data_IF_220465956737
#
_entry.id   IF_220465956737
#
_cell.length_a   1.000
_cell.length_b   1.000
_cell.length_c   1.000
_cell.angle_alpha   90.00
_cell.angle_beta   90.00
_cell.angle_gamma   90.00
#
_symmetry.space_group_name_H-M   'P 1'
#
loop_
_entity.id
_entity.type
_entity.pdbx_description
1 polymer ?
#
# COMPACT_ATOMS: atom_id res chain seq x y z
N UNK A 1 -8.65 11.28 4.32
CA UNK A 1 -9.17 10.01 4.90
C UNK A 1 -9.59 8.88 3.73
N UNK A 2 -10.38 9.43 3.01
CA UNK A 2 -10.75 8.32 1.78
C UNK A 2 -9.88 7.63 0.98
N UNK A 3 -8.72 8.82 0.49
CA UNK A 3 -7.46 8.23 -0.29
C UNK A 3 -7.00 7.05 0.06
N UNK A 4 -6.88 6.95 1.07
CA UNK A 4 -6.31 5.77 2.01
C UNK A 4 -6.84 4.39 2.06
N UNK A 5 -8.03 4.52 1.92
CA UNK A 5 -8.80 3.29 1.58
C UNK A 5 -8.93 2.77 -0.44
N UNK A 6 -8.95 3.84 -0.73
CA UNK A 6 -9.01 3.70 -2.34
C UNK A 6 -7.79 3.04 -2.26
N UNK A 7 -6.78 3.77 -2.21
CA UNK A 7 -5.35 2.63 -1.73
C UNK A 7 -5.26 1.20 -1.30
N UNK A 8 -5.84 1.17 -0.55
CA UNK A 8 -6.49 -0.60 -0.04
C UNK A 8 -7.42 -1.17 -0.80
N UNK A 9 -8.44 -0.61 -1.00
CA UNK A 9 -9.61 -1.40 -2.04
C UNK A 9 -8.65 -2.01 -3.20
N UNK A 10 -7.80 -1.22 -3.69
CA UNK A 10 -7.04 -1.15 -4.67
C UNK A 10 -6.42 -2.67 -5.19
N UNK A 11 -5.57 -2.64 -3.70
CA UNK A 11 -4.82 -4.16 -3.66
C UNK A 11 -5.76 -4.66 -3.81
N UNK A 12 -6.68 -5.14 -2.46
CA UNK A 12 -7.55 -6.25 -2.68
C UNK A 12 -7.84 -6.49 -4.00
N UNK A 13 -8.55 -5.38 -4.98
CA UNK A 13 -8.85 -5.72 -6.64
C UNK A 13 -7.55 -6.03 -7.43
N UNK A 14 -6.47 -5.70 -7.07
CA UNK A 14 -5.29 -6.10 -7.51
C UNK A 14 -4.72 -8.21 -7.13
N UNK A 15 -5.43 -8.31 -6.20
CA UNK A 15 -5.25 -10.00 -5.79
C UNK A 15 -6.61 -10.36 -6.72
N UNK A 16 -7.45 -10.02 -6.10
CA UNK A 16 -8.94 -10.73 -7.35
C UNK A 16 -8.69 -10.56 -8.43
N UNK A 17 -7.98 -9.65 -8.84
CA UNK A 17 -7.86 -9.43 -10.47
C UNK A 17 -6.97 -10.74 -11.23
N UNK A 18 -5.61 -10.83 -9.96
CA UNK A 18 -4.86 -12.14 -10.74
C UNK A 18 -5.45 -13.56 -10.42
N UNK A 19 -6.15 -13.32 -8.82
CA UNK A 19 -7.39 -14.81 -9.02
C UNK A 19 -8.05 -14.86 -10.10
N UNK A 20 -9.10 -14.09 -10.68
CA UNK A 20 -10.14 -14.07 -11.54
C UNK A 20 -8.92 -14.76 -13.05
N UNK A 21 -7.91 -14.09 -13.47
CA UNK A 21 -7.21 -14.36 -14.36
C UNK A 21 -6.53 -15.78 -14.72
N UNK A 22 -6.19 -16.29 -13.43
CA UNK A 22 -5.38 -17.35 -13.53
C UNK A 22 -6.21 -18.72 -12.92
N UNK A 23 -7.46 -18.17 -12.51
CA UNK A 23 -8.28 -19.61 -11.97
C UNK A 23 -9.64 -19.37 -12.46
N UNK A 24 -10.34 -18.40 -12.10
CA UNK A 24 -11.79 -17.93 -12.19
C UNK A 24 -12.31 -17.71 -13.05
N UNK A 25 -11.81 -17.47 -14.50
CA UNK A 25 -11.98 -16.76 -15.39
C UNK A 25 -13.66 -17.27 -16.30
N UNK A 26 -13.67 -19.19 -16.20
CA UNK A 26 -14.37 -20.11 -16.69
C UNK A 26 -15.69 -20.10 -15.48
N UNK A 27 -15.44 -19.42 -14.17
CA UNK A 27 -16.50 -20.00 -13.11
C UNK A 27 -17.36 -18.94 -12.93
N UNK A 28 -18.59 -19.11 -12.02
CA UNK A 28 -19.45 -17.95 -11.37
C UNK A 28 -18.93 -16.80 -11.03
N UNK A 29 -17.63 -16.93 -10.53
CA UNK A 29 -17.03 -15.76 -10.20
C UNK A 29 -16.69 -14.58 -11.03
N UNK A 30 -16.64 -14.94 -12.47
CA UNK A 30 -17.10 -13.55 -13.41
C UNK A 30 -18.20 -12.93 -13.37
N UNK A 31 -19.51 -13.30 -12.61
CA UNK A 31 -20.57 -12.59 -12.54
C UNK A 31 -20.77 -11.80 -10.90
N UNK A 32 -20.01 -12.53 -9.89
CA UNK A 32 -19.98 -12.12 -8.68
C UNK A 32 -18.88 -11.15 -8.61
N UNK A 33 -17.73 -10.81 -9.22
CA UNK A 33 -16.88 -10.26 -8.89
C UNK A 33 -17.23 -8.92 -9.60
N UNK A 34 -18.79 -8.34 -10.06
CA UNK A 34 -18.97 -7.12 -10.66
C UNK A 34 -19.75 -6.25 -9.35
N UNK A 35 -20.33 -7.28 -8.60
CA UNK A 35 -21.07 -7.25 -7.29
C UNK A 35 -19.93 -6.77 -6.18
N UNK A 36 -18.82 -7.50 -5.81
CA UNK A 36 -17.50 -7.66 -5.38
C UNK A 36 -17.26 -6.46 -5.65
N UNK A 37 -16.70 -6.12 -6.68
CA UNK A 37 -15.72 -4.64 -6.80
C UNK A 37 -16.83 -3.24 -6.82
N UNK A 38 -18.24 -3.09 -7.41
CA UNK A 38 -18.71 -2.31 -6.42
C UNK A 38 -19.08 -2.42 -5.04
N UNK A 39 -19.38 -3.17 -4.45
CA UNK A 39 -19.86 -3.12 -2.73
C UNK A 39 -18.41 -2.45 -1.99
N UNK A 40 -17.10 -2.99 -2.62
CA UNK A 40 -16.14 -2.72 -2.03
C UNK A 40 -15.69 -0.76 -2.46
N UNK A 41 -15.83 -0.28 -3.99
CA UNK A 41 -15.82 1.03 -4.24
C UNK A 41 -17.40 1.37 -3.11
N UNK A 42 -18.28 1.07 -3.04
CA UNK A 42 -19.21 1.58 -2.21
C UNK A 42 -19.04 1.75 -1.07
N UNK A 43 -18.30 1.56 -0.27
CA UNK A 43 -17.95 1.19 1.26
C UNK A 43 -16.51 2.42 1.47
N UNK A 44 -15.57 2.11 0.43
CA UNK A 44 -14.37 2.86 0.39
C UNK A 44 -14.80 4.90 0.40
N UNK A 45 -16.22 4.90 -0.44
CA UNK A 45 -16.97 6.40 -0.44
C UNK A 45 -18.01 6.54 0.75
N UNK A 46 -18.16 5.07 1.12
CA UNK A 46 -19.50 5.74 1.93
C UNK A 46 -18.95 5.64 3.48
N UNK A 47 -17.57 5.12 3.68
CA UNK A 47 -17.70 4.75 5.06
C UNK A 47 -17.87 5.77 6.01
N UNK A 48 -17.26 7.12 5.60
CA UNK A 48 -16.91 8.51 6.42
C UNK A 48 -18.26 9.20 6.88
N UNK A 49 -19.26 8.74 5.69
CA UNK A 49 -20.80 9.21 6.09
C UNK A 49 -21.22 9.69 7.85
N UNK A 50 -20.79 8.24 8.64
CA UNK A 50 -21.18 8.03 9.96
C UNK A 50 -20.39 9.10 10.47
N UNK A 51 -18.82 9.31 10.64
CA UNK A 51 -18.14 10.21 11.16
C UNK A 51 -18.76 12.13 10.82
N UNK A 52 -19.15 12.14 9.60
CA UNK A 52 -19.80 13.44 9.46
C UNK A 52 -20.84 13.79 9.97
N UNK A 53 -21.63 12.91 9.95
CA UNK A 53 -23.22 12.73 10.48
C UNK A 53 -23.02 12.81 11.97
N UNK A 54 -21.88 12.50 12.81
CA UNK A 54 -22.27 12.79 14.15
C UNK A 54 -21.03 13.65 14.68
N UNK A 55 -20.53 14.27 13.73
CA UNK A 55 -19.51 15.54 14.32
C UNK A 55 -20.40 16.09 15.39
N UNK A 56 -20.17 16.64 16.96
CA UNK A 56 -20.27 16.77 18.11
C UNK A 56 -20.63 18.46 17.88
N UNK A 57 -21.23 18.65 19.07
CA UNK A 57 -21.42 20.30 19.23
C UNK A 57 -19.79 20.95 19.47
N UNK A 58 -19.43 22.09 18.36
CA UNK A 58 -18.06 22.15 18.80
C UNK A 58 -17.61 23.01 19.46
N UNK A 59 -18.64 23.70 20.60
CA UNK A 59 -18.33 24.48 22.15
C UNK A 59 -18.10 23.24 23.08
N UNK A 60 -18.96 22.51 22.85
CA UNK A 60 -18.88 20.98 24.32
C UNK A 60 -17.64 20.00 23.59
N UNK A 61 -17.43 19.99 22.51
CA UNK A 61 -16.27 19.10 22.34
C UNK A 61 -14.95 19.91 22.40
N UNK A 62 -14.40 21.34 22.44
CA UNK A 62 -13.64 21.78 22.42
C UNK A 62 -13.06 21.49 24.18
N UNK A 63 -14.68 22.47 25.03
CA UNK A 63 -14.53 22.27 26.13
C UNK A 63 -13.90 20.46 27.01
N UNK A 64 -14.77 19.65 26.32
CA UNK A 64 -14.40 18.53 26.78
C UNK A 64 -12.74 18.56 26.22
N UNK A 65 -12.19 18.62 25.29
CA UNK A 65 -10.92 18.54 24.68
C UNK A 65 -9.83 19.14 25.63
N UNK A 66 -10.22 20.19 25.81
CA UNK A 66 -9.39 21.10 26.80
C UNK A 66 -9.07 20.70 28.04
N UNK A 67 -10.28 20.33 28.79
CA UNK A 67 -9.95 19.16 30.28
C UNK A 67 -9.37 17.65 29.52
N UNK A 68 -9.16 17.14 28.25
CA UNK A 68 -8.46 15.46 28.78
C UNK A 68 -6.94 16.52 28.07
N UNK A 69 -6.82 17.33 27.72
CA UNK A 69 -5.41 18.00 26.99
C UNK A 69 -4.55 19.42 28.03
N UNK A 70 -4.93 19.27 28.81
CA UNK A 70 -4.82 20.90 29.84
C UNK A 70 -3.47 21.02 29.40
N UNK A 71 -2.36 20.88 29.01
CA UNK A 71 -1.08 21.33 28.45
C UNK A 71 -1.37 21.68 26.95
N UNK A 72 -2.43 21.69 26.17
CA UNK A 72 -2.40 22.09 24.78
C UNK A 72 -1.92 23.79 24.95
N UNK A 73 -0.61 23.99 23.79
CA UNK A 73 0.15 25.31 23.93
C UNK A 73 -0.81 25.99 23.04
N UNK A 74 -1.14 27.69 23.46
CA UNK A 74 -1.84 28.66 23.54
C UNK A 74 -1.97 29.13 22.17
N UNK A 75 -0.89 28.60 21.45
CA UNK A 75 -0.96 28.59 19.86
C UNK A 75 -1.88 27.79 18.84
N UNK A 76 -1.76 26.91 19.86
CA UNK A 76 -2.94 25.72 19.29
C UNK A 76 -4.14 26.16 19.22
N UNK A 77 -4.71 26.42 20.76
CA UNK A 77 -5.82 26.73 21.33
C UNK A 77 -6.46 27.87 20.37
N UNK A 78 -5.56 29.01 20.60
CA UNK A 78 -6.26 29.99 19.03
C UNK A 78 -6.39 29.83 17.82
N UNK A 79 -5.98 28.52 17.51
CA UNK A 79 -5.99 28.28 16.28
C UNK A 79 -7.76 27.52 15.61
N UNK A 80 -7.93 27.50 14.68
CA UNK A 80 -9.71 26.98 13.88
C UNK A 80 -9.40 25.28 14.56
N UNK A 81 -10.03 24.85 15.57
CA UNK A 81 -10.18 23.84 15.77
C UNK A 81 -11.27 23.23 15.51
N UNK A 82 -11.22 22.25 14.71
CA UNK A 82 -12.43 21.29 14.76
C UNK A 82 -12.14 19.97 15.37
N UNK A 83 -13.09 19.39 15.90
CA UNK A 83 -13.42 17.55 16.41
C UNK A 83 -14.35 17.19 16.12
N UNK A 84 -13.53 16.57 15.85
CA UNK A 84 -14.65 15.84 14.54
C UNK A 84 -15.52 14.38 15.46
N UNK A 85 -14.44 14.41 16.87
CA UNK A 85 -15.32 13.04 17.54
C UNK A 85 -14.99 13.12 18.86
N UNK A 86 -15.37 13.19 19.69
CA UNK A 86 -15.03 12.98 21.25
C UNK A 86 -15.32 11.49 21.98
N UNK A 87 -16.49 10.71 20.74
CA UNK A 87 -16.34 9.56 21.19
C UNK A 87 -15.63 8.09 20.48
N UNK A 88 -15.63 6.62 20.93
CA UNK A 88 -14.69 6.08 20.19
C UNK A 88 -15.39 5.45 18.94
N UNK A 89 -17.09 6.11 18.58
CA UNK A 89 -17.88 5.45 17.87
C UNK A 89 -17.40 5.74 16.38
N UNK A 90 -16.68 6.98 16.21
CA UNK A 90 -16.35 7.51 14.75
C UNK A 90 -14.74 6.39 14.16
N UNK A 91 -14.30 5.58 15.02
CA UNK A 91 -13.47 4.56 14.57
C UNK A 91 -14.47 3.31 13.86
N UNK A 92 -15.28 2.84 14.54
CA UNK A 92 -15.76 1.62 13.90
C UNK A 92 -15.87 1.63 12.50
N UNK A 93 -16.28 2.22 11.87
CA UNK A 93 -16.23 2.60 10.00
C UNK A 93 -14.93 1.93 9.45
N UNK A 94 -13.80 2.71 10.22
CA UNK A 94 -12.40 2.54 9.79
C UNK A 94 -11.57 1.27 10.16
N UNK A 95 -12.39 0.33 11.41
CA UNK A 95 -12.16 -0.65 11.98
C UNK A 95 -13.12 -1.93 10.70
N UNK A 96 -14.09 -1.48 10.63
CA UNK A 96 -14.67 -2.34 9.32
C UNK A 96 -13.91 -2.45 7.80
N UNK A 97 -14.00 -1.05 7.58
CA UNK A 97 -13.22 -0.92 6.30
C UNK A 97 -11.73 -2.00 6.48
N UNK A 98 -10.90 -1.67 7.57
CA UNK A 98 -9.88 -2.51 7.84
C UNK A 98 -9.83 -3.80 7.87
N UNK A 99 -11.17 -4.28 8.33
CA UNK A 99 -11.24 -5.81 8.39
C UNK A 99 -11.75 -6.25 6.94
N UNK A 100 -12.55 -5.20 5.87
CA UNK A 100 -12.94 -5.66 4.84
C UNK A 100 -12.14 -6.05 4.12
N UNK A 101 -10.80 -5.10 4.19
CA UNK A 101 -9.91 -4.73 2.92
C UNK A 101 -8.85 -6.02 3.44
N UNK A 102 -8.13 -6.13 4.85
CA UNK A 102 -7.69 -7.22 5.44
C UNK A 102 -8.14 -8.58 4.69
N UNK A 103 -9.21 -8.91 5.27
CA UNK A 103 -9.90 -9.72 4.92
C UNK A 103 -10.06 -10.25 3.54
N UNK A 104 -10.27 -9.51 2.81
CA UNK A 104 -10.36 -9.68 1.06
C UNK A 104 -9.19 -9.86 0.01
N UNK A 105 -7.95 -9.60 0.78
CA UNK A 105 -6.73 -9.56 0.43
C UNK A 105 -6.24 -10.94 0.48
N UNK A 106 -6.55 -11.51 2.36
CA UNK A 106 -5.93 -12.97 2.36
C UNK A 106 -6.25 -13.60 2.16
N UNK A 107 -7.76 -13.71 1.66
CA UNK A 107 -8.52 -14.51 0.92
C UNK A 107 -8.27 -14.73 -0.28
N UNK A 108 -8.10 -13.85 -0.99
CA UNK A 108 -7.38 -13.87 -3.07
C UNK A 108 -6.11 -14.32 -2.64
N UNK A 109 -5.40 -14.33 -1.81
CA UNK A 109 -3.82 -14.51 -1.49
C UNK A 109 -3.81 -15.98 -1.09
N UNK A 110 -4.65 -16.26 -0.40
CA UNK A 110 -5.02 -17.62 0.10
C UNK A 110 -5.18 -19.17 -1.30
N UNK A 111 -6.24 -18.05 -2.03
CA UNK A 111 -6.77 -18.78 -2.88
C UNK A 111 -5.90 -19.41 -4.00
N UNK A 112 -4.89 -17.60 -4.57
CA UNK A 112 -3.83 -17.80 -5.32
C UNK A 112 -3.10 -19.29 -4.94
N UNK A 113 -2.36 -18.99 -3.62
CA UNK A 113 -1.68 -19.72 -3.18
C UNK A 113 -1.82 -21.79 -3.35
N UNK A 114 -3.07 -21.32 -2.74
CA UNK A 114 -3.68 -22.71 -2.60
C UNK A 114 -4.06 -23.75 -4.33
N UNK A 115 -4.62 -22.83 -5.01
CA UNK A 115 -4.66 -23.36 -6.21
C UNK A 115 -2.92 -22.94 -7.24
N UNK A 116 -2.32 -22.43 -6.90
CA UNK A 116 -0.98 -22.49 -7.54
C UNK A 116 -0.56 -23.62 -6.83
N UNK A 117 -0.05 -23.86 -5.96
CA UNK A 117 -0.05 -25.26 -5.07
C UNK A 117 -0.53 -26.46 -5.20
N UNK A 118 -1.61 -26.80 -5.69
CA UNK A 118 -2.53 -27.92 -6.17
C UNK A 118 -1.82 -27.75 -8.12
N UNK A 119 -1.67 -26.58 -8.68
CA UNK A 119 -1.39 -26.88 -9.91
C UNK A 119 0.23 -27.34 -10.39
N UNK A 120 0.82 -27.06 -8.90
CA UNK A 120 2.35 -27.49 -9.40
C UNK A 120 2.59 -28.86 -8.81
N UNK A 121 1.56 -29.11 -8.14
CA UNK A 121 2.09 -30.79 -7.65
C UNK A 121 0.83 -31.93 -8.68
N UNK A 122 0.03 -31.29 -9.34
CA UNK A 122 -0.59 -32.36 -10.46
C UNK A 122 0.36 -32.31 -11.74
N UNK A 123 1.74 -31.83 -11.74
CA UNK A 123 2.79 -32.23 -13.05
C UNK A 123 2.22 -32.08 -14.23
N UNK A 124 1.36 -31.20 -13.95
CA UNK A 124 0.19 -30.89 -15.61
C UNK A 124 0.95 -29.68 -16.50
N UNK A 125 2.35 -29.20 -15.53
CA UNK A 125 2.91 -28.12 -16.16
C UNK A 125 4.63 -28.65 -15.95
N UNK A 126 5.39 -27.07 -17.25
CA UNK A 126 6.69 -27.93 -17.17
C UNK A 126 7.71 -27.43 -15.87
N UNK A 127 8.60 -27.60 -15.83
CA UNK A 127 9.82 -27.04 -14.64
C UNK A 127 9.58 -25.59 -14.52
N UNK A 128 10.11 -25.36 -16.06
CA UNK A 128 10.29 -23.67 -16.25
C UNK A 128 8.90 -23.18 -15.58
N UNK A 129 7.90 -23.51 -16.27
CA UNK A 129 6.63 -23.08 -15.33
C UNK A 129 6.47 -23.42 -13.91
N UNK A 130 6.68 -24.16 -13.61
CA UNK A 130 6.45 -24.64 -12.35
C UNK A 130 7.59 -23.46 -11.05
N UNK A 131 8.65 -23.12 -11.69
CA UNK A 131 9.90 -22.20 -11.66
C UNK A 131 9.17 -20.91 -11.43
N UNK A 132 8.64 -20.41 -12.66
CA UNK A 132 7.98 -18.63 -13.01
C UNK A 132 6.90 -19.32 -11.66
N UNK A 133 5.96 -20.15 -11.35
CA UNK A 133 5.06 -19.60 -10.71
C UNK A 133 5.54 -19.78 -8.76
N UNK A 134 6.52 -20.48 -8.65
CA UNK A 134 6.97 -19.87 -7.33
C UNK A 134 7.48 -18.73 -7.00
N UNK A 135 8.51 -17.82 -8.01
CA UNK A 135 8.77 -16.99 -8.36
C UNK A 135 7.86 -15.65 -7.88
N UNK A 136 6.80 -15.87 -8.47
CA UNK A 136 5.30 -14.77 -8.79
C UNK A 136 4.88 -15.26 -7.11
N UNK A 137 4.81 -16.56 -6.16
CA UNK A 137 4.11 -16.39 -5.69
C UNK A 137 5.25 -15.52 -4.19
N UNK A 138 6.67 -16.35 -4.07
CA UNK A 138 7.17 -15.42 -3.26
C UNK A 138 7.37 -13.52 -3.41
N UNK A 139 7.17 -13.41 -5.13
CA UNK A 139 6.73 -11.65 -4.99
C UNK A 139 4.89 -11.27 -4.71
N UNK A 140 4.08 -12.05 -4.75
CA UNK A 140 3.34 -12.01 -3.89
C UNK A 140 3.28 -11.67 -2.44
N UNK A 141 4.12 -12.77 -2.12
CA UNK A 141 3.91 -12.63 -0.56
C UNK A 141 4.92 -11.59 0.13
N UNK A 142 5.95 -11.50 -0.73
CA UNK A 142 6.73 -10.14 -0.41
C UNK A 142 5.69 -8.78 -0.30
N UNK A 143 4.99 -8.40 -1.35
CA UNK A 143 3.95 -7.59 -1.60
C UNK A 143 3.16 -7.50 -0.17
N UNK A 144 2.59 -8.87 0.58
CA UNK A 144 1.78 -8.45 1.60
C UNK A 144 2.37 -8.37 2.95
N UNK A 145 3.72 -8.67 2.76
CA UNK A 145 4.30 -8.59 3.70
C UNK A 145 4.46 -6.60 4.04
N UNK A 146 4.46 -6.26 2.97
CA UNK A 146 4.71 -4.54 3.04
C UNK A 146 3.10 -4.03 3.45
N UNK A 147 2.31 -4.79 2.51
CA UNK A 147 1.03 -4.46 3.20
C UNK A 147 0.69 -4.61 4.92
N UNK A 148 1.12 -4.87 5.30
CA UNK A 148 1.11 -5.70 7.04
C UNK A 148 1.70 -4.80 7.39
N UNK A 149 3.14 -4.53 7.37
CA UNK A 149 3.39 -3.75 7.91
C UNK A 149 3.62 -2.40 7.84
N UNK A 150 3.28 -1.67 6.85
CA UNK A 150 2.78 -0.29 6.64
C UNK A 150 1.47 0.13 7.26
N UNK A 151 0.52 -0.69 7.18
CA UNK A 151 -1.11 -1.07 7.15
C UNK A 151 -1.99 -1.71 8.22
N UNK A 152 -1.11 -2.49 8.60
CA UNK A 152 -2.00 -3.54 9.59
C UNK A 152 -1.52 -3.34 10.95
N UNK A 153 -0.03 -3.15 10.96
CA UNK A 153 0.41 -3.36 12.17
C UNK A 153 0.40 -1.83 13.18
N UNK A 154 0.28 0.01 12.02
CA UNK A 154 0.06 0.52 12.71
C UNK A 154 -1.48 0.74 12.79
N UNK A 155 -2.66 -0.28 12.09
CA UNK A 155 -3.78 -0.07 13.06
C UNK A 155 -3.87 -0.90 13.72
N UNK A 156 -2.99 -2.12 14.10
CA UNK A 156 -3.46 -2.66 15.40
C UNK A 156 -2.86 -2.27 16.51
N UNK A 157 -2.05 -1.35 16.67
CA UNK A 157 -1.12 -0.44 17.48
C UNK A 157 -2.25 0.56 17.70
N UNK A 158 -3.03 1.54 17.45
CA UNK A 158 -4.17 2.72 17.14
C UNK A 158 -4.99 1.71 17.93
N UNK A 159 -5.29 0.60 17.26
CA UNK A 159 -6.88 -0.01 18.34
C UNK A 159 -6.65 -0.44 19.84
N UNK A 160 -5.24 -1.14 20.13
CA UNK A 160 -4.79 -1.69 20.89
C UNK A 160 -4.58 -0.53 21.99
N UNK A 161 -3.88 0.56 21.49
CA UNK A 161 -4.06 1.57 21.96
C UNK A 161 -5.20 2.40 22.69
N UNK A 162 -6.25 2.46 21.74
CA UNK A 162 -7.57 2.92 22.41
C UNK A 162 -8.40 1.69 23.22
N UNK A 163 -8.23 0.54 23.51
CA UNK A 163 -8.85 -0.01 23.54
C UNK A 163 -8.32 -0.14 25.04
N UNK A 164 -7.13 0.18 25.51
CA UNK A 164 -5.95 0.04 27.11
C UNK A 164 -5.97 1.09 27.26
N UNK A 165 -6.36 2.20 26.64
CA UNK A 165 -6.42 3.78 26.91
C UNK A 165 -4.72 3.96 27.39
N UNK A 166 -3.98 3.30 26.25
CA UNK A 166 -2.53 3.49 26.51
C UNK A 166 -1.88 4.24 25.44
N UNK A 167 -1.52 5.52 25.73
CA UNK A 167 -1.05 6.51 25.19
C UNK A 167 1.00 6.66 25.15
N UNK A 168 1.50 6.29 24.25
CA UNK A 168 2.95 6.30 23.79
C UNK A 168 2.83 7.15 22.65
N UNK A 169 3.73 8.61 23.07
CA UNK A 169 3.91 9.26 21.93
C UNK A 169 5.28 9.13 20.88
N UNK A 170 6.50 8.18 21.48
CA UNK A 170 7.20 7.39 20.46
C UNK A 170 6.39 6.38 19.25
N UNK A 171 5.48 5.83 20.38
CA UNK A 171 4.74 4.82 19.62
C UNK A 171 4.02 5.19 18.36
N UNK A 172 3.22 6.21 18.62
CA UNK A 172 1.99 7.25 17.83
C UNK A 172 3.12 7.87 16.84
N UNK A 173 4.51 8.68 17.04
CA UNK A 173 4.91 8.92 16.34
C UNK A 173 5.74 8.42 14.76
N UNK A 174 6.03 7.06 15.58
CA UNK A 174 6.88 5.92 14.42
C UNK A 174 5.27 5.63 13.68
N UNK A 175 3.85 5.19 13.84
CA UNK A 175 3.00 5.61 13.02
C UNK A 175 2.65 6.32 12.07
N UNK A 176 2.62 7.76 12.38
CA UNK A 176 2.76 8.39 11.44
C UNK A 176 4.08 8.24 10.33
N UNK A 177 5.13 7.94 10.79
CA UNK A 177 6.55 7.51 9.97
C UNK A 177 5.93 6.73 9.42
N UNK A 178 5.75 5.53 10.04
CA UNK A 178 5.45 4.48 8.71
C UNK A 178 4.80 4.55 7.49
N UNK A 179 2.76 5.28 8.05
CA UNK A 179 2.14 5.82 6.92
C UNK A 179 2.86 6.83 6.17
N UNK A 180 3.62 7.64 5.94
CA UNK A 180 4.47 8.60 5.43
C UNK A 180 5.36 7.86 4.57
N UNK A 181 6.24 6.66 4.36
CA UNK A 181 6.64 5.75 3.76
C UNK A 181 6.31 4.96 2.95
N UNK A 182 4.91 4.63 3.19
CA UNK A 182 4.43 3.46 2.77
C UNK A 182 4.41 3.33 0.73
N UNK A 183 4.18 4.75 0.34
CA UNK A 183 3.93 4.87 -0.73
C UNK A 183 5.47 4.60 -1.49
N UNK A 184 6.88 4.77 -1.20
CA UNK A 184 8.18 4.22 -1.22
C UNK A 184 8.34 2.96 -1.35
N UNK A 185 7.68 2.50 0.30
CA UNK A 185 8.06 1.19 0.18
C UNK A 185 7.41 0.24 -0.62
N UNK A 186 6.06 0.48 -1.00
CA UNK A 186 5.61 -0.11 -2.27
C UNK A 186 5.79 -0.04 -3.73
N UNK A 187 6.77 1.22 -4.10
CA UNK A 187 7.51 1.38 -5.41
C UNK A 187 8.69 0.40 -5.14
N UNK A 188 8.94 0.24 -4.15
CA UNK A 188 10.57 -0.03 -3.99
C UNK A 188 10.05 -1.89 -3.75
N UNK A 189 9.24 -2.92 -3.80
CA UNK A 189 8.76 -3.76 -3.53
C UNK A 189 8.08 -4.14 -4.68
N UNK A 190 7.55 -3.05 -5.56
CA UNK A 190 6.81 -3.39 -6.76
C UNK A 190 8.33 -3.62 -8.03
N UNK A 191 8.96 -2.51 -7.86
CA UNK A 191 10.50 -2.58 -8.48
C UNK A 191 11.39 -4.10 -8.38
N UNK A 192 11.14 -4.58 -6.70
CA UNK A 192 12.39 -5.56 -6.13
C UNK A 192 11.65 -6.84 -6.87
N UNK A 193 10.24 -7.23 -6.72
CA UNK A 193 9.55 -7.82 -7.16
C UNK A 193 9.18 -8.60 -8.84
N UNK A 194 9.42 -7.57 -9.92
CA UNK A 194 8.48 -7.33 -11.10
C UNK A 194 9.79 -7.21 -12.06
N UNK A 195 10.16 -8.46 -12.63
CA UNK A 195 11.22 -8.04 -13.66
C UNK A 195 10.77 -7.08 -15.17
N UNK A 196 9.22 -7.10 -15.39
CA UNK A 196 9.05 -5.98 -16.64
C UNK A 196 9.54 -4.33 -16.32
N UNK A 197 8.66 -4.38 -14.46
CA UNK A 197 8.68 -2.75 -13.83
C UNK A 197 10.94 -2.63 -14.04
N UNK A 198 11.37 -3.33 -13.47
CA UNK A 198 12.99 -2.90 -13.56
C UNK A 198 13.46 -2.57 -14.54
N UNK A 199 12.96 -3.54 -15.95
CA UNK A 199 13.42 -3.49 -17.22
C UNK A 199 13.44 -1.89 -17.98
N UNK A 200 11.66 -1.50 -17.53
CA UNK A 200 11.41 -0.41 -17.71
C UNK A 200 12.70 0.58 -17.00
N UNK A 201 12.25 0.70 -15.85
CA UNK A 201 13.39 1.93 -15.09
C UNK A 201 14.62 1.29 -15.23
N UNK A 202 15.50 0.52 -15.78
CA UNK A 202 17.14 0.77 -16.04
C UNK A 202 17.28 1.17 -17.59
N UNK A 203 16.64 0.81 -18.63
CA UNK A 203 16.02 1.42 -19.56
C UNK A 203 16.11 2.72 -19.78
N UNK A 204 15.41 3.26 -18.84
CA UNK A 204 15.15 4.78 -18.93
C UNK A 204 16.63 5.22 -17.97
N UNK A 205 16.91 4.99 -17.03
CA UNK A 205 18.30 5.28 -16.44
C UNK A 205 19.31 5.20 -17.41
N UNK A 206 19.20 4.17 -17.95
CA UNK A 206 20.68 4.25 -19.56
C UNK A 206 20.30 5.32 -20.49
N UNK A 207 18.89 5.52 -20.99
CA UNK A 207 18.66 6.66 -21.96
C UNK A 207 19.29 8.19 -21.60
N UNK A 208 18.52 8.14 -20.19
CA UNK A 208 19.22 9.53 -19.43
C UNK A 208 20.12 9.67 -19.27
N UNK A 209 21.07 8.47 -19.24
CA UNK A 209 22.57 8.66 -18.97
C UNK A 209 23.35 8.93 -20.30
N UNK A 210 22.71 8.59 -21.03
CA UNK A 210 23.13 8.55 -22.36
C UNK A 210 22.87 9.96 -23.21
N UNK A 211 21.65 10.24 -22.91
CA UNK A 211 21.42 12.00 -22.83
C UNK A 211 22.71 13.05 -22.32
N UNK A 212 22.86 12.49 -21.13
CA UNK A 212 23.45 13.46 -20.30
C UNK A 212 24.65 13.51 -20.92
N UNK A 213 25.17 12.51 -21.19
CA UNK A 213 26.86 12.54 -21.89
C UNK A 213 26.65 12.85 -23.35
N UNK A 214 26.02 12.98 -23.89
CA UNK A 214 26.00 13.96 -25.35
C UNK A 214 25.64 15.49 -24.77
N UNK A 215 24.89 15.51 -24.44
CA UNK A 215 24.48 16.61 -23.79
C UNK A 215 26.20 18.09 -22.82
N UNK A 216 27.28 16.86 -22.25
CA UNK A 216 28.10 17.59 -21.88
C UNK A 216 29.21 17.44 -22.82
N UNK A 217 29.90 17.99 -23.35
CA UNK A 217 30.73 18.11 -24.87
C UNK A 217 32.15 17.76 -24.31
N UNK A 218 32.50 18.27 -22.95
CA UNK A 218 33.56 18.07 -21.98
C UNK A 218 34.41 16.60 -21.64
N UNK A 219 33.51 15.66 -22.15
CA UNK A 219 33.74 13.95 -21.97
C UNK A 219 34.69 13.74 -22.98
N UNK A 220 34.07 14.00 -24.53
CA UNK A 220 34.33 13.78 -25.26
C UNK A 220 35.69 13.94 -26.12
N UNK A 221 35.91 14.87 -25.27
CA UNK A 221 38.06 15.88 -25.21
C UNK A 221 38.74 15.04 -25.13
N UNK A 222 38.32 14.29 -23.87
CA UNK A 222 39.29 14.01 -22.88
C UNK A 222 40.02 12.07 -22.93
N UNK A 223 39.57 12.01 -24.57
CA UNK A 223 40.14 10.16 -24.60
C UNK A 223 41.44 10.48 -25.78
N UNK A 224 42.79 10.59 -25.22
CA UNK A 224 44.01 10.42 -26.31
C UNK A 224 43.27 9.63 -26.81
N UNK A 225 43.92 9.76 -28.76
CA UNK A 225 43.76 9.06 -29.54
C UNK A 225 45.38 8.31 -29.10
N UNK A 226 45.67 7.83 -29.51
CA UNK A 226 46.50 6.90 -28.83
C UNK A 226 47.44 6.12 -30.43
N UNK A 227 47.91 7.42 -30.93
CA UNK A 227 48.41 7.37 -32.32
C UNK A 227 49.57 6.26 -32.19
N UNK A 228 49.83 4.89 -32.06
CA UNK A 228 50.58 3.69 -32.56
C UNK A 228 51.14 4.11 -34.14
N UNK A 229 52.34 4.80 -33.83
CA UNK A 229 53.43 5.10 -35.01
C UNK A 229 53.99 4.22 -34.86
N UNK A 230 53.80 2.86 -35.79
CA UNK A 230 55.09 1.71 -35.62
C UNK A 230 56.07 2.36 -36.47
N UNK A 231 56.89 2.53 -36.31
CA UNK A 231 58.59 2.69 -36.89
C UNK A 231 59.20 1.45 -37.17
N UNK A 232 59.42 1.75 -39.22
CA UNK A 232 59.74 0.56 -39.32
C UNK A 232 61.35 0.29 -38.83
#
# INVERSE_FOLDING_TARGET
MALVFVVCTSIVLIFENRYYTLYAKDTKWKYFRIAYIFVNYFFTFAFNIPAVLSVPDQQMALEFTYKQIPNLPKEIKAGPLFILAIDYWVQMPFNFMAVLTAGGSFTFITLISRNMNSTTRRNNISEHTKRLQRKFLKAIHSQVMVFVINFLSPMLYIFVSILTDYYNQMGNNLVFIVAAFHGINSTLIMLWAHKPYREVCYNLARKIQEDLKMANPRVRDSQPTVSTTILI
#
